data_IF_918763397808
#
_entry.id   IF_918763397808
#
_cell.length_a   1.000
_cell.length_b   1.000
_cell.length_c   1.000
_cell.angle_alpha   90.00
_cell.angle_beta   90.00
_cell.angle_gamma   90.00
#
_symmetry.space_group_name_H-M   'P 1'
#
loop_
_entity.id
_entity.type
_entity.pdbx_description
1 polymer ?
#
# COMPACT_ATOMS: atom_id res chain seq x y z
N UNK A 1 92.44 -9.26 18.99
CA UNK A 1 91.54 -10.26 19.70
C UNK A 1 90.40 -9.56 20.93
N UNK A 2 89.55 -9.74 20.54
CA UNK A 2 88.03 -9.72 21.50
C UNK A 2 88.08 -8.19 22.16
N UNK A 3 87.19 -7.53 22.49
CA UNK A 3 85.97 -8.14 22.72
C UNK A 3 84.63 -7.32 21.91
N UNK A 4 83.45 -7.96 22.21
CA UNK A 4 82.36 -7.54 21.68
C UNK A 4 80.86 -6.68 22.58
N UNK A 5 80.40 -5.76 22.35
CA UNK A 5 79.40 -5.64 22.70
C UNK A 5 78.31 -5.62 21.73
N UNK A 6 77.22 -6.26 22.41
CA UNK A 6 76.02 -7.02 21.72
C UNK A 6 74.77 -5.91 22.13
N UNK A 7 73.98 -5.48 20.97
CA UNK A 7 72.84 -4.73 21.25
C UNK A 7 71.56 -5.07 20.89
N UNK A 8 70.91 -5.65 22.43
CA UNK A 8 69.94 -6.38 21.57
C UNK A 8 69.00 -5.23 21.58
N UNK A 9 68.67 -5.24 19.80
CA UNK A 9 67.07 -4.68 20.10
C UNK A 9 65.99 -5.11 19.68
N UNK A 10 64.75 -4.78 20.55
CA UNK A 10 63.70 -5.50 20.41
C UNK A 10 62.85 -5.41 19.15
N UNK A 11 62.07 -6.04 18.38
CA UNK A 11 60.96 -5.77 17.64
C UNK A 11 60.33 -7.13 17.22
N UNK A 12 58.78 -6.00 17.31
CA UNK A 12 57.69 -6.05 17.91
C UNK A 12 57.04 -6.95 16.90
N UNK A 13 56.48 -8.46 17.40
CA UNK A 13 55.36 -9.36 16.84
C UNK A 13 54.48 -8.49 15.55
N UNK A 14 54.81 -8.80 14.91
CA UNK A 14 53.15 -7.83 13.68
C UNK A 14 52.39 -9.62 13.13
N UNK A 15 51.27 -9.15 14.26
CA UNK A 15 50.25 -10.37 14.20
C UNK A 15 49.22 -9.31 13.18
N UNK A 16 49.36 -10.21 11.76
CA UNK A 16 48.96 -10.41 10.61
C UNK A 16 47.21 -9.97 11.07
N UNK A 17 46.31 -8.95 10.94
CA UNK A 17 44.75 -8.86 11.10
C UNK A 17 44.30 -9.50 9.66
N UNK A 18 44.00 -10.85 10.01
CA UNK A 18 42.80 -11.54 9.38
C UNK A 18 41.53 -10.67 9.13
N UNK A 19 41.36 -9.51 8.68
CA UNK A 19 39.90 -8.55 8.46
C UNK A 19 40.00 -8.17 7.13
N UNK A 20 39.38 -9.38 6.40
CA UNK A 20 38.91 -9.06 5.04
C UNK A 20 38.28 -10.47 4.77
N UNK A 21 36.64 -10.50 5.19
CA UNK A 21 35.53 -11.16 4.73
C UNK A 21 34.24 -10.87 5.27
N UNK A 22 34.24 -9.80 5.92
CA UNK A 22 32.60 -8.97 6.29
C UNK A 22 32.08 -8.08 5.26
N UNK A 23 32.85 -7.28 4.37
CA UNK A 23 32.36 -6.05 3.12
C UNK A 23 31.76 -6.88 2.15
N UNK A 24 31.90 -8.09 1.73
CA UNK A 24 30.98 -8.65 0.52
C UNK A 24 29.64 -8.97 0.85
N UNK A 25 29.30 -9.11 2.25
CA UNK A 25 27.83 -9.59 2.48
C UNK A 25 27.16 -8.11 2.87
N UNK A 26 27.92 -7.12 3.01
CA UNK A 26 26.68 -6.00 3.31
C UNK A 26 26.41 -5.53 1.83
N UNK A 27 27.40 -5.80 0.71
CA UNK A 27 27.33 -4.94 -0.47
C UNK A 27 26.30 -6.06 -1.68
N UNK A 28 25.58 -6.99 -1.28
CA UNK A 28 24.83 -7.75 -1.75
C UNK A 28 23.42 -7.14 -1.05
N UNK A 29 23.39 -6.59 -0.01
CA UNK A 29 21.96 -6.50 0.70
C UNK A 29 21.68 -4.91 -0.21
N UNK A 30 22.44 -3.60 -0.65
CA UNK A 30 22.72 -2.60 -1.46
C UNK A 30 21.32 -2.54 -2.16
N UNK A 31 20.65 -3.58 -2.86
CA UNK A 31 18.98 -3.53 -3.49
C UNK A 31 18.09 -3.96 -2.70
N UNK A 32 17.41 -3.62 -1.74
CA UNK A 32 16.62 -4.15 -0.97
C UNK A 32 15.29 -4.02 -1.06
N UNK A 33 14.63 -4.94 -1.87
CA UNK A 33 13.37 -4.74 -2.61
C UNK A 33 12.13 -4.09 -0.97
N UNK A 34 12.89 -3.86 -0.08
CA UNK A 34 12.00 -3.89 1.13
C UNK A 34 11.64 -2.58 1.55
N UNK A 35 10.73 -2.08 1.64
CA UNK A 35 10.11 -0.77 2.01
C UNK A 35 9.54 -0.36 3.21
N UNK A 36 9.92 0.28 4.34
CA UNK A 36 9.10 0.36 5.37
C UNK A 36 8.30 1.21 5.13
N UNK A 37 7.30 1.06 6.00
CA UNK A 37 6.11 2.13 6.10
C UNK A 37 5.02 2.13 7.15
N UNK A 38 5.65 3.26 8.40
CA UNK A 38 5.11 3.26 9.37
C UNK A 38 5.69 1.99 10.30
N UNK A 39 4.85 0.89 10.47
CA UNK A 39 5.19 -0.44 11.52
C UNK A 39 5.66 -1.56 10.87
N UNK A 40 5.04 -1.39 9.27
CA UNK A 40 5.61 -2.35 8.81
C UNK A 40 6.03 -2.60 7.43
N UNK A 41 6.85 -3.73 7.25
CA UNK A 41 8.16 -3.75 5.98
C UNK A 41 7.29 -4.93 5.12
N UNK A 42 7.17 -3.90 3.72
CA UNK A 42 6.58 -4.55 2.51
C UNK A 42 7.51 -4.91 1.80
N UNK A 43 7.71 -6.29 0.87
CA UNK A 43 8.40 -6.62 -0.36
C UNK A 43 7.97 -6.17 -1.53
N UNK A 44 8.47 -5.52 -2.18
CA UNK A 44 8.03 -4.44 -3.74
C UNK A 44 8.60 -5.36 -4.85
N UNK A 45 9.67 -6.31 -4.32
CA UNK A 45 10.25 -6.93 -5.68
C UNK A 45 11.10 -6.30 -6.65
N UNK A 46 11.28 -4.58 -6.86
CA UNK A 46 11.84 -3.58 -7.22
C UNK A 46 12.80 -2.93 -6.44
N UNK A 47 13.83 -1.89 -6.46
CA UNK A 47 14.38 -0.98 -6.07
C UNK A 47 13.25 0.29 -5.46
N UNK A 48 12.87 -0.05 -4.13
CA UNK A 48 12.19 0.98 -3.47
C UNK A 48 11.99 2.54 -4.04
N UNK A 49 13.94 2.89 -4.10
CA UNK A 49 13.77 4.09 -4.59
C UNK A 49 13.07 4.42 -6.06
N UNK A 50 13.10 3.53 -7.32
CA UNK A 50 13.03 4.01 -8.40
C UNK A 50 11.20 4.20 -8.32
N UNK A 51 10.43 3.89 -7.15
CA UNK A 51 9.53 3.86 -6.87
C UNK A 51 8.81 5.18 -6.50
N UNK A 52 10.09 5.82 -6.02
CA UNK A 52 9.48 7.09 -4.87
C UNK A 52 9.79 7.91 -5.42
N UNK A 53 8.61 8.67 -5.15
CA UNK A 53 8.15 10.34 -4.87
C UNK A 53 7.67 10.74 -3.64
N UNK A 54 7.59 10.16 -2.78
CA UNK A 54 6.98 10.23 -1.51
C UNK A 54 7.53 9.39 -0.82
N UNK A 55 8.07 9.53 0.62
CA UNK A 55 8.24 8.35 1.29
C UNK A 55 6.93 8.10 2.23
N UNK A 56 5.65 8.23 2.08
CA UNK A 56 4.59 7.91 2.60
C UNK A 56 3.62 7.34 1.75
N UNK A 57 3.92 6.92 0.18
CA UNK A 57 3.19 6.85 -0.59
C UNK A 57 3.73 6.10 -1.84
N UNK A 58 3.32 4.40 -1.94
CA UNK A 58 4.07 3.39 -2.62
C UNK A 58 2.62 3.25 -4.08
N UNK A 59 3.11 3.53 -5.20
CA UNK A 59 2.12 3.45 -6.18
C UNK A 59 3.04 1.65 -6.89
N UNK A 60 1.73 1.13 -6.19
CA UNK A 60 2.14 -0.25 -6.94
C UNK A 60 2.25 -0.76 -8.39
N UNK A 61 0.71 0.06 -9.07
CA UNK A 61 1.41 -0.18 -10.28
C UNK A 61 2.52 0.68 -11.21
N UNK A 62 3.23 0.54 -10.39
CA UNK A 62 4.81 1.29 -10.83
C UNK A 62 6.23 0.00 -10.78
N UNK A 63 5.34 -0.52 -9.86
CA UNK A 63 6.35 -2.29 -10.15
C UNK A 63 5.62 -2.65 -11.41
N UNK A 64 6.34 -3.37 -12.42
CA UNK A 64 5.84 -3.51 -13.60
C UNK A 64 5.47 -5.31 -13.19
N UNK A 65 5.84 -6.11 -12.32
CA UNK A 65 4.92 -7.74 -12.43
C UNK A 65 3.69 -7.12 -11.30
N UNK A 66 3.49 -6.26 -10.59
CA UNK A 66 2.26 -5.88 -9.82
C UNK A 66 1.23 -5.15 -10.84
N UNK A 67 1.84 -4.36 -11.74
CA UNK A 67 0.93 -3.80 -12.85
C UNK A 67 0.19 -4.76 -13.69
N UNK A 68 1.13 -6.03 -13.87
CA UNK A 68 0.53 -7.22 -14.90
C UNK A 68 -0.27 -7.73 -13.57
N UNK A 69 -0.34 -7.91 -12.66
CA UNK A 69 -0.92 -8.58 -11.63
C UNK A 69 -2.76 -7.75 -11.46
N UNK A 70 -2.47 -6.71 -11.52
CA UNK A 70 -3.46 -5.43 -10.96
C UNK A 70 -4.42 -5.45 -12.34
N UNK A 71 -3.44 -5.16 -13.79
CA UNK A 71 -4.85 -5.02 -15.13
C UNK A 71 -5.21 -6.63 -15.58
N UNK A 72 -4.35 -7.54 -14.71
CA UNK A 72 -5.07 -8.62 -14.99
C UNK A 72 -6.06 -9.26 -14.34
N UNK A 73 -6.58 -8.47 -13.01
CA UNK A 73 -7.80 -9.02 -12.26
C UNK A 73 -8.81 -8.43 -12.52
N UNK A 74 -9.84 -8.63 -12.80
CA UNK A 74 -11.09 -8.48 -13.40
C UNK A 74 -11.48 -7.52 -12.42
N UNK A 75 -11.32 -6.98 -11.48
CA UNK A 75 -11.82 -6.60 -10.33
C UNK A 75 -11.04 -5.23 -10.29
N UNK A 76 -9.89 -5.02 -10.47
CA UNK A 76 -8.59 -4.10 -10.47
C UNK A 76 -8.52 -3.76 -11.65
N UNK A 77 -8.58 -4.04 -13.03
CA UNK A 77 -8.49 -3.98 -14.04
C UNK A 77 -8.58 -1.92 -14.41
N UNK A 78 -7.21 -1.32 -14.84
CA UNK A 78 -7.54 0.02 -15.18
C UNK A 78 -8.06 0.84 -13.95
N UNK A 79 -7.42 0.42 -12.78
CA UNK A 79 -7.19 0.71 -11.24
C UNK A 79 -5.72 1.58 -11.41
N UNK A 80 -5.58 2.41 -10.32
CA UNK A 80 -4.20 2.66 -9.84
C UNK A 80 -4.36 2.68 -8.38
N UNK A 81 -3.54 1.61 -7.91
CA UNK A 81 -3.69 1.36 -6.29
C UNK A 81 -2.65 1.60 -5.74
N UNK A 82 -2.48 2.00 -4.80
CA UNK A 82 -1.71 2.92 -3.71
C UNK A 82 -1.14 2.17 -2.36
N UNK A 83 -0.17 2.24 -1.35
CA UNK A 83 -0.35 2.22 -0.34
C UNK A 83 0.14 3.47 0.66
N UNK A 84 -0.69 3.55 1.57
CA UNK A 84 -0.61 5.09 1.97
C UNK A 84 -0.52 5.17 3.39
N UNK A 85 0.78 5.97 4.16
CA UNK A 85 0.47 5.86 5.54
C UNK A 85 -0.06 7.51 5.78
N UNK A 86 -1.25 7.71 7.34
CA UNK A 86 -1.25 8.93 7.51
C UNK A 86 -1.02 9.14 8.58
N UNK A 87 -1.04 10.38 9.59
CA UNK A 87 -1.03 11.11 11.04
C UNK A 87 -1.93 10.65 11.70
N UNK A 88 -3.12 10.30 11.07
CA UNK A 88 -4.21 9.44 11.99
C UNK A 88 -4.60 8.40 11.51
N UNK A 89 -5.00 7.76 12.41
CA UNK A 89 -5.77 6.23 12.18
C UNK A 89 -7.38 6.50 11.26
N UNK A 90 -7.68 5.24 10.29
CA UNK A 90 -8.78 5.28 9.19
C UNK A 90 -9.79 4.89 9.65
N UNK A 91 -9.79 4.81 11.38
CA UNK A 91 -11.23 4.97 11.69
C UNK A 91 -12.07 6.24 12.13
N UNK A 92 -10.94 7.62 11.95
CA UNK A 92 -11.10 8.62 11.70
C UNK A 92 -12.09 8.81 10.15
N UNK A 93 -11.69 8.17 9.50
CA UNK A 93 -12.45 8.50 8.20
C UNK A 93 -13.81 7.80 7.84
N UNK A 94 -13.35 7.37 9.00
CA UNK A 94 -15.45 6.16 9.29
C UNK A 94 -16.41 7.04 10.14
N UNK A 95 -15.53 7.35 11.12
CA UNK A 95 -16.16 8.59 12.10
C UNK A 95 -17.81 9.11 11.65
N UNK A 96 -18.49 9.43 11.92
CA UNK A 96 -19.47 9.92 11.80
C UNK A 96 -19.78 11.09 10.96
N UNK A 97 -18.16 11.91 11.29
CA UNK A 97 -17.52 13.42 10.52
C UNK A 97 -17.11 12.86 8.90
N UNK A 98 -16.58 11.62 8.90
CA UNK A 98 -16.02 11.60 7.29
C UNK A 98 -14.51 11.98 7.71
N UNK A 99 -13.81 11.67 7.02
CA UNK A 99 -12.30 12.34 6.40
C UNK A 99 -12.21 13.77 7.10
N UNK A 100 -11.79 14.32 8.38
CA UNK A 100 -11.08 15.61 8.62
C UNK A 100 -12.43 16.34 8.88
N UNK A 101 -13.48 15.68 9.16
CA UNK A 101 -14.76 16.27 9.29
C UNK A 101 -15.47 17.17 8.37
N UNK A 102 -15.24 17.18 6.67
CA UNK A 102 -15.38 17.70 5.62
C UNK A 102 -16.44 17.03 5.24
N UNK A 103 -17.07 15.38 5.11
CA UNK A 103 -17.98 14.99 4.74
C UNK A 103 -18.99 14.62 5.63
N UNK A 104 -19.58 15.95 6.33
CA UNK A 104 -20.51 15.39 7.44
C UNK A 104 -22.07 16.19 7.47
N UNK A 105 -22.65 16.27 5.86
CA UNK A 105 -24.02 16.58 5.64
C UNK A 105 -23.97 15.07 4.71
N UNK A 106 -25.45 14.40 4.97
CA UNK A 106 -26.52 14.09 4.30
C UNK A 106 -26.40 14.26 3.08
N UNK A 107 -25.83 14.52 2.17
CA UNK A 107 -26.42 14.93 1.11
C UNK A 107 -27.92 15.08 0.54
N UNK A 108 -28.56 16.09 -0.30
CA UNK A 108 -29.52 15.66 -1.00
C UNK A 108 -28.90 15.05 -1.96
N UNK A 109 -28.35 13.58 -1.92
CA UNK A 109 -27.94 13.27 -3.31
C UNK A 109 -29.25 12.59 -4.06
N UNK A 110 -29.19 12.81 -5.49
CA UNK A 110 -29.87 12.38 -6.41
C UNK A 110 -29.87 11.18 -6.37
N UNK A 111 -30.96 10.28 -6.58
CA UNK A 111 -31.23 9.01 -6.90
C UNK A 111 -30.48 8.31 -7.42
N UNK A 112 -30.12 9.19 -8.45
CA UNK A 112 -28.86 7.67 -9.64
C UNK A 112 -27.52 7.51 -9.02
N UNK A 113 -27.29 8.39 -7.56
CA UNK A 113 -26.00 8.77 -6.98
C UNK A 113 -26.11 7.97 -6.06
N UNK A 114 -27.61 7.44 -5.08
CA UNK A 114 -27.99 6.21 -4.38
C UNK A 114 -27.79 5.29 -4.45
N UNK A 115 -27.10 4.45 -3.01
CA UNK A 115 -26.58 2.95 -2.99
C UNK A 115 -27.07 2.18 -2.31
N UNK A 116 -27.60 1.40 -2.29
CA UNK A 116 -28.29 0.62 -1.23
C UNK A 116 -27.74 0.04 -0.60
N UNK A 117 -27.09 -0.10 0.55
CA UNK A 117 -26.45 -0.12 1.58
C UNK A 117 -25.39 0.44 1.48
N UNK A 118 -25.69 1.86 1.57
CA UNK A 118 -24.15 3.14 1.62
C UNK A 118 -24.96 3.78 2.18
N UNK A 119 -24.73 4.81 3.21
CA UNK A 119 -24.50 6.07 3.54
C UNK A 119 -23.88 7.30 2.45
N UNK A 120 -24.21 8.09 1.86
CA UNK A 120 -23.95 8.85 0.50
C UNK A 120 -23.71 10.52 1.72
N UNK A 121 -22.57 11.00 1.73
CA UNK A 121 -22.19 11.96 2.76
C UNK A 121 -21.82 13.03 1.91
N UNK A 122 -21.21 14.66 1.85
CA UNK A 122 -21.19 15.82 1.13
C UNK A 122 -20.35 16.71 1.94
N UNK A 123 -19.63 17.68 1.37
CA UNK A 123 -19.11 18.20 1.83
C UNK A 123 -19.98 19.97 1.93
N UNK A 124 -21.23 19.69 1.57
CA UNK A 124 -22.11 20.79 1.60
C UNK A 124 -23.58 20.74 1.59
N UNK A 125 -24.40 21.11 2.34
CA UNK A 125 -25.82 20.53 2.05
C UNK A 125 -26.41 20.36 0.65
N UNK A 126 -25.76 21.59 -0.33
CA UNK A 126 -26.33 21.41 -1.49
C UNK A 126 -25.80 20.95 -2.39
N UNK A 127 -23.61 20.87 -2.40
CA UNK A 127 -22.93 19.92 -3.06
C UNK A 127 -23.06 18.49 -3.07
N UNK A 128 -23.20 17.85 -4.61
CA UNK A 128 -23.53 16.80 -4.99
C UNK A 128 -21.83 16.30 -5.49
N UNK A 129 -20.90 17.01 -5.88
CA UNK A 129 -19.51 17.13 -6.42
C UNK A 129 -19.23 15.67 -6.30
N UNK A 130 -18.80 16.18 -4.54
CA UNK A 130 -17.96 15.18 -4.13
C UNK A 130 -19.05 14.20 -2.74
N UNK A 131 -18.98 13.07 -3.25
CA UNK A 131 -19.69 11.97 -2.36
C UNK A 131 -19.08 11.41 -1.82
N UNK A 132 -18.88 10.83 -0.45
CA UNK A 132 -18.39 9.76 0.41
C UNK A 132 -19.15 8.85 0.57
N UNK A 133 -19.34 7.49 0.44
CA UNK A 133 -20.29 6.66 0.73
C UNK A 133 -19.06 5.66 1.46
N UNK A 134 -20.11 5.45 2.94
CA UNK A 134 -19.54 4.91 3.64
C UNK A 134 -21.18 3.32 4.12
N UNK A 135 -20.24 2.48 3.57
CA UNK A 135 -20.95 1.14 3.93
C UNK A 135 -22.16 1.18 4.87
N UNK A 136 -22.99 0.58 5.34
CA UNK A 136 -24.33 0.62 6.07
C UNK A 136 -23.99 -0.63 7.60
N UNK A 137 -22.56 -0.80 7.77
CA UNK A 137 -22.05 -2.10 8.12
C UNK A 137 -21.81 -1.30 9.54
N UNK A 138 -21.92 -1.78 10.89
CA UNK A 138 -21.59 -1.51 12.33
C UNK A 138 -20.02 -1.37 12.24
N UNK A 139 -19.09 -1.51 11.42
CA UNK A 139 -17.79 -2.04 11.47
C UNK A 139 -17.09 -1.74 10.05
N UNK A 140 -17.32 -0.63 9.28
CA UNK A 140 -16.81 -0.44 8.05
C UNK A 140 -15.49 -1.10 7.65
N UNK A 141 -15.19 -1.74 7.12
CA UNK A 141 -13.13 -2.11 6.53
C UNK A 141 -13.13 -1.04 5.65
N UNK A 142 -13.77 -0.41 4.66
CA UNK A 142 -13.62 0.58 3.83
C UNK A 142 -14.64 1.82 3.29
N UNK A 143 -14.02 2.41 2.64
CA UNK A 143 -15.17 3.53 1.97
C UNK A 143 -15.21 3.85 0.72
N UNK A 144 -15.59 4.62 0.13
CA UNK A 144 -15.33 5.60 -1.54
C UNK A 144 -15.84 6.85 -1.43
N UNK A 145 -14.69 7.37 -2.14
CA UNK A 145 -14.97 9.28 -2.18
C UNK A 145 -15.38 8.88 -3.73
N UNK A 146 -16.22 9.54 -4.51
CA UNK A 146 -16.33 10.05 -5.68
C UNK A 146 -16.78 10.68 -6.45
N UNK A 147 -16.21 11.66 -7.19
CA UNK A 147 -16.12 12.97 -7.56
C UNK A 147 -17.09 12.77 -9.23
N UNK A 148 -18.20 13.20 -8.66
CA UNK A 148 -19.12 13.57 -10.15
C UNK A 148 -18.53 14.26 -10.80
N UNK A 149 -18.62 14.34 -12.63
CA UNK A 149 -18.40 14.96 -14.01
C UNK A 149 -18.78 15.79 -13.54
N UNK A 150 -18.42 17.32 -13.71
CA UNK A 150 -19.31 18.27 -13.69
C UNK A 150 -19.72 18.90 -14.98
N UNK A 151 -19.38 18.20 -15.74
CA UNK A 151 -19.73 18.72 -17.51
C UNK A 151 -21.19 17.89 -17.97
N UNK A 152 -20.90 16.74 -17.49
CA UNK A 152 -22.13 15.42 -18.24
C UNK A 152 -23.57 15.07 -16.43
N UNK A 153 -23.11 15.88 -15.37
CA UNK A 153 -23.21 15.66 -14.08
C UNK A 153 -24.65 14.74 -13.66
N UNK A 154 -23.75 13.25 -14.78
CA UNK A 154 -24.79 12.34 -14.74
C UNK A 154 -23.94 10.92 -14.56
N UNK A 155 -22.44 11.28 -14.43
CA UNK A 155 -21.58 10.39 -14.66
C UNK A 155 -20.20 10.19 -13.69
N UNK A 156 -20.03 9.24 -13.12
CA UNK A 156 -18.50 9.83 -12.15
C UNK A 156 -17.25 9.72 -12.85
N UNK A 157 -16.72 11.26 -12.54
CA UNK A 157 -15.09 10.71 -13.44
C UNK A 157 -13.95 10.24 -12.31
N UNK A 158 -14.24 9.85 -11.16
CA UNK A 158 -13.13 9.30 -10.46
C UNK A 158 -13.54 8.52 -9.14
N UNK A 159 -13.88 7.51 -8.92
CA UNK A 159 -13.86 7.32 -7.30
C UNK A 159 -12.60 6.66 -6.71
N UNK A 160 -12.20 7.01 -5.44
CA UNK A 160 -11.63 6.87 -4.89
C UNK A 160 -11.59 5.38 -3.71
N UNK A 161 -11.13 4.44 -3.60
CA UNK A 161 -11.43 3.19 -2.56
C UNK A 161 -10.79 3.23 -1.71
N UNK A 162 -11.01 3.52 -0.22
CA UNK A 162 -10.13 3.44 1.06
C UNK A 162 -10.14 2.19 1.84
N UNK A 163 -9.16 1.50 1.63
CA UNK A 163 -9.32 0.17 2.27
C UNK A 163 -8.56 0.25 3.89
N UNK A 164 -9.13 0.02 4.80
CA UNK A 164 -8.05 -0.46 6.10
C UNK A 164 -7.03 -1.34 5.62
N UNK A 165 -6.29 -1.41 6.90
CA UNK A 165 -5.25 -2.36 7.20
C UNK A 165 -4.82 -2.69 8.56
N UNK A 166 -5.94 -3.71 8.46
CA UNK A 166 -5.87 -4.08 10.37
C UNK A 166 -4.64 -4.13 11.11
N UNK A 167 -3.40 -4.77 10.67
CA UNK A 167 -1.93 -5.10 10.93
C UNK A 167 -1.59 -3.63 11.64
N UNK A 168 -1.80 -2.23 10.82
CA UNK A 168 -1.57 -1.31 11.34
C UNK A 168 -2.37 0.22 11.11
N UNK A 169 -3.17 0.60 11.95
CA UNK A 169 -4.35 1.41 11.85
C UNK A 169 -4.08 2.78 11.24
N UNK A 170 -2.84 3.47 10.58
CA UNK A 170 -2.41 4.00 10.08
C UNK A 170 -2.18 4.17 8.71
N UNK A 171 -1.86 2.88 8.36
CA UNK A 171 -1.48 2.25 6.62
C UNK A 171 -3.32 2.15 6.20
N UNK A 172 -2.98 2.85 5.00
CA UNK A 172 -4.41 2.27 4.16
C UNK A 172 -4.02 2.65 3.07
N UNK A 173 -5.20 1.47 2.18
CA UNK A 173 -4.89 1.06 0.76
C UNK A 173 -5.72 1.65 -0.38
N UNK A 174 -4.88 2.33 -0.74
CA UNK A 174 -6.42 3.36 -1.72
C UNK A 174 -6.08 2.89 -3.50
N UNK A 175 -7.39 2.48 -3.89
CA UNK A 175 -7.82 2.04 -5.19
C UNK A 175 -8.01 3.78 -5.80
N UNK A 176 -7.26 3.68 -6.80
CA UNK A 176 -8.59 4.86 -7.99
C UNK A 176 -8.91 3.78 -9.16
N UNK A 177 -9.78 4.28 -9.35
CA UNK A 177 -10.84 4.27 -10.43
C UNK A 177 -11.23 5.45 -11.34
N UNK A 178 -10.92 5.32 -12.50
CA UNK A 178 -10.58 6.97 -13.17
C UNK A 178 -12.29 6.06 -14.33
N UNK A 179 -13.36 6.87 -14.39
CA UNK A 179 -14.69 6.85 -15.39
C UNK A 179 -15.09 5.04 -15.11
N UNK A 180 -15.49 5.04 -13.54
CA UNK A 180 -16.06 4.06 -13.51
C UNK A 180 -16.71 3.02 -13.96
N UNK A 181 -17.24 3.52 -15.32
CA UNK A 181 -18.74 3.26 -15.99
C UNK A 181 -20.27 3.63 -15.08
N UNK A 182 -20.93 2.60 -15.10
CA UNK A 182 -22.15 2.94 -15.05
C UNK A 182 -22.48 3.01 -13.68
N UNK A 183 -23.71 3.67 -13.05
CA UNK A 183 -23.75 3.76 -11.60
C UNK A 183 -23.86 2.61 -11.06
N UNK A 184 -24.94 1.96 -12.08
CA UNK A 184 -25.99 0.89 -11.25
C UNK A 184 -24.59 -0.48 -10.60
N UNK A 185 -23.51 -0.65 -11.33
CA UNK A 185 -22.42 -1.50 -11.03
C UNK A 185 -21.23 -0.92 -9.93
N UNK A 186 -21.69 0.21 -9.59
CA UNK A 186 -20.59 0.15 -8.92
C UNK A 186 -20.42 0.12 -7.14
N UNK A 187 -21.70 -0.38 -6.45
CA UNK A 187 -21.84 -0.68 -5.15
C UNK A 187 -20.87 -2.11 -4.90
N UNK A 188 -21.19 -2.95 -5.81
CA UNK A 188 -20.81 -4.28 -5.52
C UNK A 188 -19.46 -4.51 -5.93
N UNK A 189 -18.76 -3.57 -6.67
CA UNK A 189 -17.24 -3.00 -6.82
C UNK A 189 -16.74 -2.96 -5.97
N UNK A 190 -17.46 -1.40 -4.92
CA UNK A 190 -16.21 -0.91 -4.09
C UNK A 190 -15.64 -1.85 -2.91
N UNK A 191 -16.48 -3.08 -2.23
CA UNK A 191 -16.38 -4.28 -1.47
C UNK A 191 -14.84 -5.03 -2.27
N UNK A 192 -15.57 -5.43 -3.51
CA UNK A 192 -14.71 -6.54 -3.82
C UNK A 192 -13.10 -5.90 -4.45
N UNK A 193 -13.24 -4.27 -4.32
CA UNK A 193 -11.75 -3.55 -5.25
C UNK A 193 -11.08 -3.75 -3.90
N UNK A 194 -11.61 -2.94 -2.70
CA UNK A 194 -10.98 -3.06 -1.20
C UNK A 194 -10.50 -4.47 -0.48
N UNK A 195 -11.18 -6.03 -0.80
CA UNK A 195 -10.79 -6.78 -0.63
C UNK A 195 -9.83 -7.62 -1.37
N UNK A 196 -9.49 -6.92 -2.77
CA UNK A 196 -8.30 -7.42 -3.42
C UNK A 196 -7.36 -6.70 -3.46
N UNK A 197 -7.57 -5.37 -3.07
CA UNK A 197 -6.67 -4.76 -2.70
C UNK A 197 -5.73 -4.70 -1.28
N UNK A 198 -6.70 -5.01 -0.51
CA UNK A 198 -6.34 -5.62 0.97
C UNK A 198 -4.83 -6.99 0.60
N UNK A 199 -5.71 -8.31 0.09
CA UNK A 199 -5.08 -8.79 -0.44
C UNK A 199 -3.86 -8.35 -1.23
N UNK A 200 -3.42 -8.12 -2.33
CA UNK A 200 -2.22 -7.63 -2.53
C UNK A 200 -1.59 -7.17 -1.55
N UNK A 201 -1.77 -5.81 -0.86
CA UNK A 201 -0.90 -5.37 0.76
C UNK A 201 -0.47 -6.63 1.59
N UNK A 202 -1.55 -7.35 1.93
CA UNK A 202 -1.19 -8.84 3.31
C UNK A 202 0.03 -9.34 2.32
N UNK A 203 -0.29 -9.80 1.26
CA UNK A 203 1.01 -10.52 0.52
C UNK A 203 2.66 -10.08 0.06
N UNK A 204 2.44 -8.62 0.12
CA UNK A 204 3.54 -8.18 0.19
C UNK A 204 4.41 -7.58 1.62
N UNK A 205 3.25 -7.91 2.74
CA UNK A 205 4.02 -7.22 3.88
C UNK A 205 4.67 -8.93 4.40
N UNK A 206 5.50 -8.33 4.41
CA UNK A 206 7.02 -9.24 5.16
C UNK A 206 7.46 -9.23 6.85
N UNK A 207 6.78 -8.25 6.96
CA UNK A 207 7.00 -8.13 8.33
C UNK A 207 7.41 -8.89 9.71
N UNK A 208 6.16 -10.05 9.85
CA UNK A 208 6.36 -10.98 10.46
C UNK A 208 6.90 -12.27 9.96
N UNK A 209 7.29 -12.26 8.64
CA UNK A 209 8.40 -13.26 8.25
C UNK A 209 10.27 -12.66 8.69
N UNK A 210 10.36 -11.29 8.30
CA UNK A 210 11.56 -10.95 8.73
C UNK A 210 12.02 -10.69 9.93
N UNK A 211 11.30 -10.80 11.07
CA UNK A 211 11.06 -10.83 12.49
C UNK A 211 11.12 -12.45 13.09
N UNK A 212 10.74 -13.08 12.22
CA UNK A 212 11.37 -14.42 12.71
C UNK A 212 12.21 -14.85 11.78
N UNK A 213 13.94 -15.32 12.27
CA UNK A 213 15.10 -15.33 11.84
C UNK A 213 14.82 -16.86 10.45
N UNK A 214 14.13 -17.23 10.16
CA UNK A 214 13.79 -17.75 8.24
C UNK A 214 14.38 -17.70 7.46
N UNK A 215 14.99 -18.67 6.28
CA UNK A 215 15.21 -17.73 5.31
C UNK A 215 14.23 -17.20 4.03
N UNK A 216 14.71 -15.77 3.59
CA UNK A 216 13.87 -15.60 2.67
C UNK A 216 13.95 -15.67 1.24
N UNK A 217 12.72 -16.42 1.34
CA UNK A 217 12.31 -17.01 -0.41
C UNK A 217 11.17 -17.23 -0.48
N UNK A 218 9.93 -16.30 -0.19
CA UNK A 218 8.76 -17.00 -0.94
C UNK A 218 8.62 -16.97 -2.20
N UNK A 219 8.66 -18.03 -3.56
CA UNK A 219 8.96 -17.48 -4.23
C UNK A 219 7.99 -16.63 -5.02
N UNK A 220 7.95 -16.54 -6.94
CA UNK A 220 6.99 -16.01 -7.21
C UNK A 220 5.90 -17.02 -7.11
N UNK A 221 5.75 -18.20 -7.13
CA UNK A 221 4.59 -19.05 -6.94
C UNK A 221 3.58 -19.10 -5.54
N UNK A 222 4.74 -18.24 -4.34
CA UNK A 222 3.65 -17.75 -3.54
C UNK A 222 2.90 -17.07 -3.68
N UNK A 223 3.49 -15.61 -4.70
CA UNK A 223 2.26 -14.89 -5.18
C UNK A 223 1.33 -15.27 -6.18
N UNK A 224 1.53 -16.04 -6.91
CA UNK A 224 0.32 -16.95 -7.44
C UNK A 224 -0.29 -17.97 -6.78
N UNK A 225 -0.19 -17.78 -4.92
CA UNK A 225 -1.24 -18.17 -3.96
C UNK A 225 -2.30 -16.91 -3.94
N UNK A 226 -1.52 -15.96 -3.94
CA UNK A 226 -2.52 -14.34 -3.85
C UNK A 226 -2.91 -13.83 -5.22
N UNK A 227 -2.87 -14.74 -6.38
CA UNK A 227 -3.63 -14.40 -7.59
C UNK A 227 -4.96 -15.10 -7.32
N UNK A 228 -5.99 -14.16 -7.88
CA UNK A 228 -7.21 -14.93 -7.89
C UNK A 228 -7.47 -16.18 -8.69
N UNK A 229 -7.91 -17.12 -7.82
CA UNK A 229 -8.16 -18.49 -8.77
C UNK A 229 -8.69 -18.28 -10.28
N UNK A 230 -7.85 -18.25 -11.04
CA UNK A 230 -8.43 -17.95 -12.38
C UNK A 230 -8.57 -19.09 -12.98
N UNK A 231 -9.51 -19.84 -11.98
CA UNK A 231 -10.24 -21.42 -12.51
C UNK A 231 -11.30 -21.49 -12.73
N UNK A 232 -11.98 -21.75 -14.11
CA UNK A 232 -13.61 -22.03 -14.20
C UNK A 232 -14.26 -20.51 -14.24
#
# INVERSE_FOLDING_TARGET
>A
MSLRKISFSFSTAIVFFAALSFDAVAQEASKSSFMQMNTRLFDLGVDPESLRRDPHFIPLNRADWLDDIIDNDPVLHGTVVHIRVKSQPITKLWAQSGPGSVFNYSAITPEEFTFDGYEARSTSPTSYVQLFYLPSEDSPSFSALCAIDRETGSAFRYCGVFANYPPDPNIFILARVYNPGRYEDLPSSFRAIADRIRKIAYCLDVTDSVLQEVPPFKSLEALQGCSPDITS
#
